data_IF_604339843444
#
_entry.id   IF_604339843444
#
_cell.length_a   1.000
_cell.length_b   1.000
_cell.length_c   1.000
_cell.angle_alpha   90.00
_cell.angle_beta   90.00
_cell.angle_gamma   90.00
#
_symmetry.space_group_name_H-M   'P 1'
#
loop_
_entity.id
_entity.type
_entity.pdbx_description
1 polymer ?
#
# COMPACT_ATOMS: atom_id res chain seq x y z
N UNK A 1 -7.54 -3.10 -48.55
CA UNK A 1 -6.35 -1.78 -47.50
C UNK A 1 -7.46 -1.12 -47.02
N UNK A 2 -8.26 -0.01 -46.68
CA UNK A 2 -9.15 0.70 -45.98
C UNK A 2 -9.67 -0.63 -44.50
N UNK A 3 -9.48 -2.01 -44.92
CA UNK A 3 -10.09 -2.56 -43.44
C UNK A 3 -9.26 -2.98 -42.89
N UNK A 4 -8.28 -3.19 -43.65
CA UNK A 4 -6.50 -3.61 -42.85
C UNK A 4 -6.02 -2.88 -42.15
N UNK A 5 -5.68 -1.84 -42.67
CA UNK A 5 -5.53 -0.31 -41.82
C UNK A 5 -6.40 -0.09 -40.87
N UNK A 6 -7.57 -0.35 -40.53
CA UNK A 6 -7.97 -0.08 -39.23
C UNK A 6 -8.36 -0.97 -38.59
N UNK A 7 -8.39 -2.37 -38.73
CA UNK A 7 -8.07 -3.33 -37.97
C UNK A 7 -6.43 -3.54 -37.23
N UNK A 8 -5.76 -3.09 -38.09
CA UNK A 8 -4.07 -2.98 -37.44
C UNK A 8 -3.87 -2.14 -36.46
N UNK A 9 -4.91 -0.49 -36.86
CA UNK A 9 -5.40 0.37 -35.56
C UNK A 9 -5.97 0.47 -34.46
N UNK A 10 -6.32 -0.59 -34.47
CA UNK A 10 -7.84 -0.90 -33.23
C UNK A 10 -6.99 -2.39 -32.78
N UNK A 11 -5.95 -2.88 -33.26
CA UNK A 11 -4.89 -3.80 -32.72
C UNK A 11 -3.81 -2.97 -31.96
N UNK A 12 -3.20 -1.91 -32.56
CA UNK A 12 -2.70 -0.93 -31.47
C UNK A 12 -2.79 -0.33 -30.45
N UNK A 13 -4.15 0.30 -30.33
CA UNK A 13 -4.68 0.44 -29.27
C UNK A 13 -5.09 0.10 -28.66
N UNK A 14 -5.60 -1.56 -28.45
CA UNK A 14 -6.22 -2.13 -27.49
C UNK A 14 -4.76 -2.42 -26.87
N UNK A 15 -3.66 -3.02 -27.51
CA UNK A 15 -2.11 -3.78 -27.20
C UNK A 15 -1.55 -2.40 -25.75
N UNK A 16 -2.09 -1.30 -26.38
CA UNK A 16 -1.06 0.27 -26.05
C UNK A 16 -2.07 -0.21 -24.62
N UNK A 17 -3.80 -0.08 -24.28
CA UNK A 17 -4.21 -0.26 -23.32
C UNK A 17 -3.83 -1.39 -22.04
N UNK A 18 -3.50 -2.79 -22.91
CA UNK A 18 -3.04 -3.39 -22.38
C UNK A 18 -1.93 -3.40 -21.27
N UNK A 19 -1.25 -2.57 -21.86
CA UNK A 19 -0.06 -2.47 -21.54
C UNK A 19 -0.17 -1.41 -19.98
N UNK A 20 -0.27 -0.10 -20.55
CA UNK A 20 -0.99 0.30 -19.66
C UNK A 20 -2.22 0.05 -18.37
N UNK A 21 -3.03 -1.02 -18.80
CA UNK A 21 -3.82 -1.79 -17.44
C UNK A 21 -2.41 -2.85 -16.65
N UNK A 22 -1.71 -3.31 -17.53
CA UNK A 22 -0.21 -3.51 -16.12
C UNK A 22 0.36 -2.87 -15.77
N UNK A 23 0.63 -1.85 -15.93
CA UNK A 23 1.75 -0.80 -15.66
C UNK A 23 0.95 -0.55 -14.03
N UNK A 24 -0.71 -0.19 -14.27
CA UNK A 24 -1.44 0.12 -13.01
C UNK A 24 -1.09 -0.79 -11.95
N UNK A 25 -0.91 -2.14 -11.97
CA UNK A 25 -1.26 -2.96 -11.39
C UNK A 25 0.26 -3.10 -10.11
N UNK A 26 1.11 -2.86 -10.73
CA UNK A 26 2.19 -2.58 -10.10
C UNK A 26 2.41 -1.47 -8.92
N UNK A 27 2.75 -1.92 -8.13
CA UNK A 27 3.44 -0.83 -6.77
C UNK A 27 4.25 0.17 -7.43
N UNK A 28 4.49 0.94 -6.53
CA UNK A 28 5.55 2.60 -7.36
C UNK A 28 7.27 2.03 -7.17
N UNK A 29 7.49 2.35 -8.24
CA UNK A 29 8.93 1.82 -8.84
C UNK A 29 9.78 2.46 -7.59
N UNK A 30 9.64 3.68 -7.63
CA UNK A 30 10.63 4.35 -6.78
C UNK A 30 10.27 4.71 -5.17
N UNK A 31 9.31 4.54 -4.69
CA UNK A 31 9.09 4.03 -3.27
C UNK A 31 9.60 2.52 -3.04
N UNK A 32 9.66 1.62 -4.01
CA UNK A 32 10.04 0.28 -3.59
C UNK A 32 11.67 0.48 -3.59
N UNK A 33 12.37 1.30 -4.15
CA UNK A 33 13.82 1.61 -3.82
C UNK A 33 14.13 1.97 -2.62
N UNK A 34 12.95 2.95 -1.85
CA UNK A 34 13.27 3.29 -0.54
C UNK A 34 13.49 1.96 0.29
N UNK A 35 14.23 2.46 1.01
CA UNK A 35 14.81 1.25 2.52
C UNK A 35 14.64 2.29 3.57
N UNK A 36 14.04 1.09 4.63
CA UNK A 36 13.63 1.67 6.19
C UNK A 36 14.76 2.17 6.45
N UNK A 37 14.85 3.73 7.03
CA UNK A 37 16.35 4.09 7.72
C UNK A 37 16.54 3.78 9.15
N UNK A 38 15.03 3.08 10.04
CA UNK A 38 14.68 2.81 11.45
C UNK A 38 15.09 1.43 11.35
N UNK A 39 16.11 0.90 12.02
CA UNK A 39 16.40 -0.62 12.19
C UNK A 39 15.26 -1.42 13.12
N UNK A 40 14.73 -2.48 12.82
CA UNK A 40 13.52 -3.53 13.05
C UNK A 40 13.97 -3.82 14.79
N UNK A 41 14.41 -2.84 15.77
CA UNK A 41 14.78 -3.22 17.09
C UNK A 41 13.12 -3.77 18.08
N UNK A 42 13.34 -4.09 19.16
CA UNK A 42 12.01 -4.44 19.88
C UNK A 42 11.03 -3.17 20.22
N UNK A 43 12.55 -2.01 20.32
CA UNK A 43 11.61 -0.64 20.61
C UNK A 43 11.09 0.16 19.71
N UNK A 44 11.91 -0.44 18.19
CA UNK A 44 10.71 0.39 16.86
C UNK A 44 9.72 -0.49 16.98
N UNK A 45 9.50 -2.41 17.19
CA UNK A 45 8.60 -2.75 16.91
C UNK A 45 6.96 -2.52 18.05
N UNK A 46 7.82 -2.28 18.98
CA UNK A 46 6.24 -1.69 20.58
C UNK A 46 6.34 0.00 19.75
N UNK A 47 7.09 0.72 19.29
CA UNK A 47 6.42 2.12 19.55
C UNK A 47 5.38 1.86 18.16
N UNK A 48 5.86 0.82 17.04
CA UNK A 48 5.52 0.93 16.18
C UNK A 48 3.98 0.39 16.51
N UNK A 49 3.87 -0.94 17.00
CA UNK A 49 2.58 -1.39 17.41
C UNK A 49 1.37 -0.37 17.73
N UNK A 50 2.28 0.82 19.22
CA UNK A 50 1.51 1.55 20.04
C UNK A 50 0.88 2.49 18.79
N UNK A 51 1.59 3.09 18.10
CA UNK A 51 0.92 3.96 16.79
C UNK A 51 0.01 3.23 16.22
N UNK A 52 0.51 2.00 15.52
CA UNK A 52 -0.89 1.04 14.66
C UNK A 52 -2.50 1.19 15.64
N UNK A 53 -2.26 0.84 17.11
CA UNK A 53 -3.11 0.22 17.44
C UNK A 53 -4.00 1.93 17.86
N UNK A 54 -3.30 2.71 17.86
CA UNK A 54 -3.90 4.40 17.97
C UNK A 54 -4.45 4.77 16.84
N UNK A 55 -3.69 4.34 15.33
CA UNK A 55 -4.38 5.37 14.28
C UNK A 55 -4.70 4.47 13.24
N UNK A 56 -4.12 3.18 13.20
CA UNK A 56 -4.90 1.68 11.79
C UNK A 56 -5.79 0.81 12.50
N UNK A 57 -5.54 0.48 13.67
CA UNK A 57 -6.14 -0.41 14.15
C UNK A 57 -7.80 -0.59 14.07
N UNK A 58 -8.67 0.58 13.82
CA UNK A 58 -9.79 0.33 13.55
C UNK A 58 -10.29 0.28 12.31
N UNK A 59 -9.73 0.54 11.01
CA UNK A 59 -9.94 0.32 10.01
C UNK A 59 -9.33 -1.74 9.23
N UNK A 60 -7.89 -1.84 10.18
CA UNK A 60 -7.24 -3.13 9.29
C UNK A 60 -7.17 -3.72 10.74
N UNK A 61 -7.84 -3.94 12.00
CA UNK A 61 -7.77 -4.93 13.03
C UNK A 61 -6.52 -5.05 13.70
N UNK A 62 -7.10 -4.97 15.27
CA UNK A 62 -5.87 -5.11 16.42
C UNK A 62 -4.25 -5.94 15.91
N UNK A 63 -4.99 -7.34 15.00
CA UNK A 63 -4.04 -7.78 14.66
C UNK A 63 -3.79 -7.42 12.91
N UNK A 64 -4.55 -6.83 12.27
CA UNK A 64 -3.78 -6.61 10.94
C UNK A 64 -4.83 -7.40 10.27
N UNK A 65 -5.60 -7.96 10.56
CA UNK A 65 -6.93 -9.21 9.68
C UNK A 65 -7.62 -8.28 8.59
N UNK A 66 -7.46 -6.98 8.77
CA UNK A 66 -8.25 -6.26 8.13
C UNK A 66 -10.12 -6.35 8.59
N UNK A 67 -10.96 -5.45 7.76
CA UNK A 67 -12.36 -5.61 7.78
C UNK A 67 -13.42 -5.63 8.93
N UNK A 68 -12.11 -4.37 9.70
CA UNK A 68 -13.07 -4.21 11.20
C UNK A 68 -13.21 -2.99 11.12
N UNK A 69 -14.83 -2.71 11.68
CA UNK A 69 -14.86 -1.29 12.32
C UNK A 69 -15.24 -0.48 12.00
N UNK A 70 -15.28 -0.27 10.69
CA UNK A 70 -15.87 0.89 9.85
C UNK A 70 -16.56 0.19 8.41
N UNK A 71 -17.94 1.08 8.31
CA UNK A 71 -18.61 0.75 6.40
C UNK A 71 -17.80 1.08 5.69
N UNK A 72 -16.00 0.89 5.24
CA UNK A 72 -15.33 1.18 4.00
C UNK A 72 -15.97 0.05 3.03
N UNK A 73 -15.83 0.83 1.98
CA UNK A 73 -16.58 -0.24 0.67
C UNK A 73 -15.29 0.22 -0.52
N UNK A 74 -14.40 -0.90 -0.60
CA UNK A 74 -14.06 -1.95 -0.25
C UNK A 74 -13.51 -1.95 1.59
N UNK A 75 -13.50 -3.03 1.80
CA UNK A 75 -13.11 -3.20 3.50
C UNK A 75 -11.64 -3.19 3.35
N UNK A 76 -11.44 -2.61 4.57
CA UNK A 76 -10.02 -2.19 4.47
C UNK A 76 -9.15 -4.31 4.59
N UNK A 77 -8.08 -3.85 3.91
CA UNK A 77 -7.13 -5.54 3.56
C UNK A 77 -6.84 -5.48 4.45
N UNK A 78 -6.50 -6.96 4.77
CA UNK A 78 -5.72 -8.02 5.85
C UNK A 78 -4.20 -7.52 5.32
N UNK A 79 -3.13 -7.20 6.57
CA UNK A 79 -1.84 -6.70 6.96
C UNK A 79 -0.96 -8.78 6.88
N UNK A 80 -1.94 -9.07 7.64
CA UNK A 80 -1.23 -10.52 7.50
C UNK A 80 -0.60 -11.42 5.97
N UNK A 81 0.23 -11.88 5.79
CA UNK A 81 0.33 -12.16 4.89
C UNK A 81 1.97 -11.72 3.69
N UNK A 82 1.51 -10.43 3.84
CA UNK A 82 2.57 -9.41 3.39
C UNK A 82 2.54 -9.58 2.02
N UNK A 83 1.55 -9.82 1.19
CA UNK A 83 0.84 -9.25 0.01
C UNK A 83 0.14 -8.50 -0.36
N UNK A 84 0.34 -7.28 -0.87
CA UNK A 84 -0.55 -6.18 -0.67
C UNK A 84 -0.55 -5.48 -2.25
N UNK A 85 -1.95 -5.39 -3.04
CA UNK A 85 -2.79 -4.43 -4.11
C UNK A 85 -1.12 -3.19 -4.63
N UNK A 86 -1.20 -2.52 -3.77
CA UNK A 86 -0.35 -0.91 -3.72
C UNK A 86 1.38 -1.24 -3.36
N UNK A 87 1.70 -2.60 -3.12
CA UNK A 87 3.27 -2.92 -3.05
C UNK A 87 3.44 -3.49 -1.82
N UNK A 88 4.78 -4.22 -1.81
CA UNK A 88 5.10 -4.72 -0.71
C UNK A 88 6.49 -4.74 0.03
N UNK A 89 6.93 -3.79 -0.40
CA UNK A 89 8.55 -3.12 -0.04
C UNK A 89 8.25 -2.39 0.73
N UNK A 90 9.40 -1.92 2.24
CA UNK A 90 8.93 -1.10 3.12
C UNK A 90 9.02 0.56 2.58
N UNK A 91 9.83 0.79 1.57
CA UNK A 91 8.94 2.21 0.67
C UNK A 91 7.80 2.20 0.58
N UNK A 92 7.17 1.40 -0.22
CA UNK A 92 5.60 1.11 -1.03
C UNK A 92 5.11 1.38 0.20
N UNK A 93 4.80 0.78 1.54
CA UNK A 93 4.88 0.59 2.93
C UNK A 93 4.11 1.85 3.53
N UNK A 94 5.40 2.65 3.37
CA UNK A 94 5.98 3.55 4.04
C UNK A 94 4.89 4.87 3.28
N UNK A 95 5.25 5.17 1.94
CA UNK A 95 4.59 5.87 0.84
C UNK A 95 2.92 5.36 0.95
N UNK A 96 2.32 4.25 1.31
CA UNK A 96 0.64 4.10 1.05
C UNK A 96 0.47 4.76 2.29
N UNK A 97 1.35 4.69 3.95
CA UNK A 97 0.84 5.47 5.05
C UNK A 97 0.99 6.73 5.09
N UNK A 98 2.34 6.93 4.39
CA UNK A 98 2.19 9.02 4.27
C UNK A 98 1.54 9.29 3.47
N UNK A 99 0.44 9.20 2.22
CA UNK A 99 0.30 9.86 0.97
C UNK A 99 -1.04 9.25 0.80
N UNK A 100 -1.91 8.40 1.19
CA UNK A 100 -2.79 7.48 1.47
C UNK A 100 -3.41 6.76 -0.08
N UNK A 101 -4.31 6.33 -0.33
CA UNK A 101 -4.84 6.12 -1.86
C UNK A 101 -5.63 6.20 -2.57
N UNK A 102 -5.16 6.95 -3.25
CA UNK A 102 -6.12 7.15 -4.32
C UNK A 102 -6.77 6.79 -4.99
N UNK A 103 -8.12 7.15 -5.50
CA UNK A 103 -8.86 8.28 -5.98
C UNK A 103 -9.53 8.43 -4.61
N UNK A 104 -9.85 7.66 -3.92
CA UNK A 104 -11.51 7.54 -3.10
C UNK A 104 -10.71 7.76 -1.35
N UNK A 105 -9.39 7.69 -1.44
CA UNK A 105 -8.59 8.13 -0.02
C UNK A 105 -8.91 7.07 1.33
N UNK A 106 -9.87 5.66 0.67
CA UNK A 106 -10.58 5.31 2.43
C UNK A 106 -9.17 4.72 2.70
N UNK A 107 -7.84 4.90 2.55
CA UNK A 107 -6.85 4.54 3.11
C UNK A 107 -6.51 6.14 3.10
N UNK A 108 -6.87 7.06 4.06
CA UNK A 108 -6.49 8.17 4.48
C UNK A 108 -5.05 9.05 4.38
N UNK A 109 -4.26 9.52 4.06
CA UNK A 109 -2.93 10.16 4.23
C UNK A 109 -2.95 10.52 5.81
N UNK A 110 -1.67 10.12 6.24
CA UNK A 110 -1.23 10.50 7.71
C UNK A 110 0.12 11.43 7.44
N UNK A 111 0.92 11.38 6.59
CA UNK A 111 2.03 12.11 6.31
C UNK A 111 1.92 13.56 7.63
N UNK A 112 0.87 14.26 7.32
CA UNK A 112 0.71 15.58 8.13
C UNK A 112 0.71 15.31 9.49
N UNK A 113 0.33 14.43 9.96
CA UNK A 113 -0.22 14.07 11.62
C UNK A 113 0.66 12.89 12.25
N UNK A 114 1.43 12.65 10.93
CA UNK A 114 2.58 11.31 12.22
C UNK A 114 3.77 11.76 11.54
N UNK A 115 4.84 11.70 12.33
CA UNK A 115 5.98 11.64 11.49
C UNK A 115 6.81 10.93 10.68
N UNK A 116 7.89 10.64 9.78
CA UNK A 116 8.54 9.66 8.66
C UNK A 116 9.04 8.73 9.61
N UNK A 117 9.57 9.34 11.09
CA UNK A 117 10.37 8.33 11.46
C UNK A 117 9.28 6.94 12.60
N UNK A 118 8.44 7.89 12.88
CA UNK A 118 6.85 7.28 13.42
C UNK A 118 6.83 6.39 12.20
N UNK A 119 5.94 6.71 11.61
CA UNK A 119 5.68 5.91 9.82
C UNK A 119 6.62 4.85 10.08
N UNK A 120 8.00 5.01 9.76
CA UNK A 120 8.82 4.14 9.58
C UNK A 120 9.18 2.55 10.80
N UNK A 121 8.29 3.09 12.16
CA UNK A 121 8.37 2.17 12.95
C UNK A 121 7.04 1.54 12.63
N UNK A 122 6.11 2.37 12.56
CA UNK A 122 4.80 1.91 12.15
C UNK A 122 4.60 0.42 11.15
N UNK A 123 6.10 0.80 9.59
CA UNK A 123 6.54 -0.06 8.66
C UNK A 123 7.19 -1.90 9.27
N UNK A 124 8.13 -1.25 10.19
CA UNK A 124 8.44 -2.13 10.72
C UNK A 124 7.43 -3.18 11.52
N UNK A 125 6.21 -2.59 12.25
CA UNK A 125 5.70 -3.52 12.83
C UNK A 125 4.48 -4.25 11.94
N UNK A 126 4.44 -3.76 10.99
CA UNK A 126 3.23 -4.43 9.86
C UNK A 126 4.23 -5.48 9.29
N UNK A 127 5.38 -5.35 8.89
CA UNK A 127 6.40 -6.23 8.58
C UNK A 127 5.87 -7.51 9.45
N UNK A 128 6.07 -7.21 11.03
CA UNK A 128 6.10 -8.38 11.94
C UNK A 128 4.72 -9.14 11.52
N UNK A 129 3.93 -8.67 11.64
CA UNK A 129 2.06 -9.31 11.28
C UNK A 129 2.46 -10.11 10.12
N UNK A 130 2.94 -9.32 9.00
CA UNK A 130 3.18 -10.26 8.04
C UNK A 130 3.81 -11.61 7.94
N UNK A 131 4.74 -11.78 8.74
CA UNK A 131 5.14 -12.99 9.16
C UNK A 131 4.54 -13.85 10.48
N UNK A 132 3.29 -13.63 10.65
CA UNK A 132 2.30 -14.61 10.93
C UNK A 132 1.54 -15.12 10.24
#
# INVERSE_FOLDING_TARGET
MREFFFRMLLLGILLAALTNFLLMAQGDPEAAKMKNPVAATQESLNTGQQLYQRHCASCHGKNGQGGSGNDLIPAAPSLVGGQWKHGSSDGEIFKVIKEGVPPDFNMTPWGDRIKDQDIWNIVNYVRSLAKK
#
